data_IF_024236257932
#
_entry.id   IF_024236257932
#
_cell.length_a   1.000
_cell.length_b   1.000
_cell.length_c   1.000
_cell.angle_alpha   90.00
_cell.angle_beta   90.00
_cell.angle_gamma   90.00
#
_symmetry.space_group_name_H-M   'P 1'
#
loop_
_entity.id
_entity.type
_entity.pdbx_description
1 polymer ?
#
# COMPACT_ATOMS: atom_id res chain seq x y z
N UNK A 1 40.08 -11.10 -2.95
CA UNK A 1 38.87 -11.09 -4.29
C UNK A 1 38.09 -9.77 -4.02
N UNK A 2 37.79 -9.05 -5.35
CA UNK A 2 36.62 -7.88 -4.89
C UNK A 2 35.50 -8.08 -5.00
N UNK A 3 34.79 -7.17 -3.66
CA UNK A 3 33.37 -7.48 -3.48
C UNK A 3 32.38 -8.03 -4.99
N UNK A 4 31.76 -9.40 -4.97
CA UNK A 4 31.32 -9.45 -5.89
C UNK A 4 30.19 -8.14 -6.16
N UNK A 5 29.71 -7.65 -7.50
CA UNK A 5 29.26 -6.98 -8.07
C UNK A 5 27.78 -7.00 -7.02
N UNK A 6 26.98 -6.18 -5.93
CA UNK A 6 25.94 -5.96 -5.74
C UNK A 6 24.71 -5.17 -6.59
N UNK A 7 23.45 -5.59 -6.89
CA UNK A 7 22.60 -5.05 -7.91
C UNK A 7 21.79 -4.06 -6.99
N UNK A 8 21.71 -3.10 -7.63
CA UNK A 8 21.18 -1.35 -7.02
C UNK A 8 19.30 -1.87 -7.51
N UNK A 9 18.50 -1.76 -6.71
CA UNK A 9 17.37 -1.82 -6.86
C UNK A 9 16.41 -0.92 -6.68
N UNK A 10 16.00 0.21 -6.96
CA UNK A 10 15.56 1.24 -6.66
C UNK A 10 13.92 1.12 -7.26
N UNK A 11 13.39 0.78 -5.84
CA UNK A 11 11.68 0.86 -5.78
C UNK A 11 11.11 2.36 -5.72
N UNK A 12 9.92 2.12 -6.73
CA UNK A 12 8.96 3.26 -6.86
C UNK A 12 7.58 3.11 -6.57
N UNK A 13 6.96 3.82 -5.71
CA UNK A 13 5.57 3.63 -5.64
C UNK A 13 5.12 2.40 -4.20
N UNK A 14 4.41 1.81 -4.74
CA UNK A 14 3.17 0.77 -3.96
C UNK A 14 4.34 -0.13 -3.37
N UNK A 15 3.18 -0.72 -1.86
CA UNK A 15 4.24 -1.56 -1.24
C UNK A 15 4.31 -3.29 -1.89
N UNK A 16 3.62 -3.45 -3.12
CA UNK A 16 3.89 -4.44 -3.96
C UNK A 16 5.28 -4.45 -4.74
N UNK A 17 5.91 -3.40 -5.28
CA UNK A 17 6.84 -2.91 -5.77
C UNK A 17 8.54 -3.13 -4.47
N UNK A 18 7.53 -2.96 -3.26
CA UNK A 18 8.89 -3.15 -2.63
C UNK A 18 8.89 -4.50 -2.15
N UNK A 19 8.27 -5.15 -2.05
CA UNK A 19 8.21 -6.54 -1.74
C UNK A 19 8.76 -7.01 -2.83
N UNK A 20 8.36 -7.03 -3.94
CA UNK A 20 8.80 -7.75 -5.65
C UNK A 20 10.35 -6.90 -6.04
N UNK A 21 10.22 -6.35 -5.17
CA UNK A 21 12.43 -5.20 -5.24
C UNK A 21 13.45 -5.97 -4.32
N UNK A 22 12.68 -7.10 -3.69
CA UNK A 22 13.66 -7.69 -2.57
C UNK A 22 13.71 -9.31 -3.38
N UNK A 23 12.61 -9.35 -4.28
CA UNK A 23 13.12 -10.93 -4.82
C UNK A 23 13.54 -10.35 -6.07
N UNK A 24 13.41 -9.28 -6.51
CA UNK A 24 14.77 -9.00 -8.16
C UNK A 24 16.19 -9.10 -7.34
N UNK A 25 16.43 -8.52 -6.18
CA UNK A 25 17.73 -8.27 -5.32
C UNK A 25 18.35 -9.28 -5.54
N UNK A 26 17.77 -10.54 -5.08
CA UNK A 26 18.31 -11.93 -4.88
C UNK A 26 18.70 -12.46 -6.50
N UNK A 27 17.60 -12.30 -7.20
CA UNK A 27 17.51 -12.82 -8.55
C UNK A 27 18.80 -12.46 -9.29
N UNK A 28 18.84 -11.31 -8.91
CA UNK A 28 20.19 -10.08 -9.49
C UNK A 28 21.59 -10.35 -8.70
N UNK A 29 21.54 -10.97 -7.87
CA UNK A 29 22.29 -11.15 -6.67
C UNK A 29 24.01 -11.57 -7.94
N UNK A 30 25.20 -11.06 -7.32
CA UNK A 30 26.53 -11.15 -8.30
C UNK A 30 26.75 -11.11 -9.58
N UNK A 31 25.43 -9.78 -10.15
CA UNK A 31 25.47 -8.87 -11.17
C UNK A 31 25.76 -7.93 -11.18
N UNK A 32 26.17 -7.12 -12.07
CA UNK A 32 26.32 -5.70 -12.04
C UNK A 32 25.63 -5.03 -12.84
N UNK A 33 24.15 -4.90 -12.25
CA UNK A 33 22.69 -4.25 -12.45
C UNK A 33 22.11 -3.30 -11.96
N UNK A 34 21.96 -2.14 -12.06
CA UNK A 34 21.21 -1.27 -12.03
C UNK A 34 19.72 -1.16 -12.51
N UNK A 35 18.30 -1.70 -11.76
CA UNK A 35 17.09 -1.87 -11.53
C UNK A 35 15.81 -0.78 -10.99
N UNK A 36 15.55 -0.32 -11.80
CA UNK A 36 14.48 0.59 -11.72
C UNK A 36 13.12 -0.32 -11.96
N UNK A 37 12.51 -0.38 -10.28
CA UNK A 37 10.81 -0.70 -10.57
C UNK A 37 10.23 0.06 -10.63
N UNK A 38 9.13 0.48 -11.52
CA UNK A 38 9.06 1.65 -12.60
C UNK A 38 7.31 1.18 -11.46
N UNK A 39 6.57 2.86 -11.10
CA UNK A 39 5.09 2.85 -10.92
C UNK A 39 4.34 3.33 -12.00
N UNK A 40 3.30 3.31 -12.08
CA UNK A 40 2.40 3.86 -12.85
C UNK A 40 1.34 4.28 -12.34
N UNK A 41 0.99 4.30 -11.15
CA UNK A 41 -0.26 4.36 -10.10
C UNK A 41 -0.47 6.38 -10.65
N UNK A 42 0.80 6.81 -10.71
CA UNK A 42 0.23 8.49 -10.89
C UNK A 42 1.33 9.14 -12.23
N UNK A 43 1.26 10.09 -12.62
CA UNK A 43 2.15 11.01 -13.50
C UNK A 43 3.65 11.25 -13.26
N UNK A 44 3.17 11.55 -11.69
CA UNK A 44 4.26 11.90 -11.03
C UNK A 44 5.01 10.98 -10.19
N UNK A 45 4.92 9.56 -10.06
CA UNK A 45 5.29 8.21 -10.13
C UNK A 45 6.13 7.87 -11.29
N UNK A 46 5.48 7.66 -12.74
CA UNK A 46 5.94 7.63 -13.61
C UNK A 46 7.43 8.85 -13.85
N UNK A 47 6.73 10.25 -13.47
CA UNK A 47 8.34 11.08 -13.92
C UNK A 47 9.26 10.58 -13.02
N UNK A 48 9.25 10.63 -11.44
CA UNK A 48 9.77 10.02 -10.19
C UNK A 48 10.89 9.04 -11.40
N UNK A 49 10.08 7.49 -12.22
CA UNK A 49 10.78 6.69 -12.57
C UNK A 49 11.91 6.88 -13.14
N UNK A 50 11.29 7.75 -14.63
CA UNK A 50 12.46 8.47 -15.14
C UNK A 50 13.52 9.41 -14.72
N UNK A 51 13.43 9.77 -13.91
CA UNK A 51 14.56 10.83 -12.56
C UNK A 51 15.12 9.85 -11.83
N UNK A 52 14.70 8.83 -11.20
CA UNK A 52 15.40 7.40 -11.23
C UNK A 52 16.36 6.98 -12.24
N UNK A 53 15.56 6.14 -12.65
CA UNK A 53 16.46 5.99 -14.28
C UNK A 53 18.21 7.01 -14.64
N UNK A 54 17.55 8.02 -14.73
CA UNK A 54 18.90 8.84 -15.36
C UNK A 54 19.49 9.11 -13.83
N UNK A 55 19.85 9.37 -12.82
CA UNK A 55 20.47 9.05 -11.77
C UNK A 55 21.24 8.14 -11.83
N UNK A 56 20.34 7.21 -11.62
CA UNK A 56 20.95 5.79 -11.81
C UNK A 56 22.14 5.62 -12.78
N UNK A 57 21.69 5.88 -14.32
CA UNK A 57 23.11 5.55 -14.94
C UNK A 57 24.22 6.92 -14.58
N UNK A 58 23.79 7.86 -14.07
CA UNK A 58 24.80 8.91 -13.66
C UNK A 58 26.07 8.38 -12.61
N UNK A 59 25.38 7.50 -11.81
CA UNK A 59 25.89 6.99 -10.63
C UNK A 59 26.24 5.85 -10.83
N UNK A 60 26.33 4.99 -11.72
CA UNK A 60 26.75 3.65 -12.19
C UNK A 60 26.87 3.66 -13.87
N UNK A 61 27.56 4.38 -14.56
CA UNK A 61 27.86 4.05 -15.66
C UNK A 61 28.14 2.66 -16.77
N UNK A 62 28.60 2.42 -15.89
CA UNK A 62 29.37 0.80 -16.57
C UNK A 62 27.86 -0.64 -16.33
N UNK A 63 27.24 -0.45 -15.38
CA UNK A 63 26.19 -1.58 -14.69
C UNK A 63 24.85 -1.38 -16.23
N UNK A 64 24.68 -2.53 -16.12
CA UNK A 64 23.63 -2.89 -17.13
C UNK A 64 22.30 -2.15 -16.15
N UNK A 65 21.56 -1.36 -16.81
CA UNK A 65 20.34 -0.64 -16.30
C UNK A 65 19.23 -1.12 -16.70
N UNK A 66 18.36 -1.99 -16.03
CA UNK A 66 17.23 -2.31 -16.38
C UNK A 66 15.67 -1.96 -15.86
N UNK A 67 15.10 -1.44 -16.85
CA UNK A 67 13.76 -0.86 -15.70
C UNK A 67 12.59 -1.90 -16.32
N UNK A 68 11.92 -2.01 -15.03
CA UNK A 68 10.42 -3.16 -14.82
C UNK A 68 9.28 -2.34 -14.16
N UNK A 69 8.13 -3.26 -13.98
CA UNK A 69 7.37 -2.73 -13.09
C UNK A 69 6.15 -1.97 -14.28
N UNK A 70 5.22 -1.26 -13.44
CA UNK A 70 3.72 -0.70 -14.03
C UNK A 70 4.05 -0.16 -15.06
N UNK A 71 5.14 0.93 -15.33
CA UNK A 71 5.20 2.05 -16.47
C UNK A 71 5.64 1.54 -17.27
N UNK A 72 6.72 0.95 -17.09
CA UNK A 72 7.61 -0.22 -18.01
C UNK A 72 6.78 -1.05 -18.80
N UNK A 73 5.55 -1.59 -18.42
CA UNK A 73 4.98 -2.51 -19.23
C UNK A 73 3.46 -1.69 -19.74
N UNK A 74 3.25 -0.44 -19.25
CA UNK A 74 2.06 -0.19 -19.98
C UNK A 74 2.69 0.86 -21.10
N UNK A 75 4.29 1.14 -21.03
CA UNK A 75 4.69 1.71 -22.21
C UNK A 75 6.33 1.19 -21.93
N UNK A 76 6.21 0.67 -22.64
CA UNK A 76 8.08 -0.63 -23.21
C UNK A 76 8.19 0.58 -23.74
N UNK A 77 7.76 0.88 -25.02
CA UNK A 77 8.49 1.80 -26.13
C UNK A 77 9.06 2.78 -25.66
N UNK A 78 8.33 4.00 -25.13
CA UNK A 78 9.00 5.39 -24.18
C UNK A 78 9.88 5.00 -23.34
N UNK A 79 9.79 3.86 -22.13
CA UNK A 79 11.12 3.50 -21.71
C UNK A 79 12.30 2.53 -22.62
N UNK A 80 11.64 2.11 -23.39
CA UNK A 80 13.04 1.83 -24.74
C UNK A 80 13.62 2.81 -25.38
N UNK A 81 13.12 3.79 -25.35
CA UNK A 81 14.03 4.73 -25.88
C UNK A 81 14.52 5.88 -25.62
N UNK A 82 14.31 5.70 -24.20
CA UNK A 82 15.65 6.44 -23.24
C UNK A 82 17.05 5.54 -23.34
N UNK A 83 17.98 6.25 -23.94
CA UNK A 83 19.25 6.10 -24.32
C UNK A 83 20.26 6.18 -23.04
N UNK A 84 19.49 6.04 -21.39
CA UNK A 84 19.69 5.59 -20.29
C UNK A 84 19.84 4.19 -20.06
N UNK A 85 18.62 3.42 -20.98
CA UNK A 85 18.14 1.99 -20.63
C UNK A 85 18.56 1.02 -21.51
N UNK A 86 19.22 -0.13 -20.53
CA UNK A 86 19.92 -1.29 -21.96
C UNK A 86 19.19 -2.71 -21.69
N UNK A 87 18.03 -2.05 -21.09
CA UNK A 87 17.11 -3.44 -21.25
C UNK A 87 15.41 -3.34 -20.27
N UNK A 88 14.25 -3.39 -21.16
CA UNK A 88 12.91 -3.22 -20.47
C UNK A 88 12.55 -4.98 -20.13
N UNK A 89 12.08 -4.97 -18.71
CA UNK A 89 11.57 -6.47 -18.78
C UNK A 89 9.93 -5.92 -18.11
N UNK A 90 9.14 -6.84 -18.40
CA UNK A 90 7.59 -7.05 -18.17
C UNK A 90 7.15 -6.74 -17.04
N UNK A 91 6.35 -6.77 -16.33
CA UNK A 91 6.08 -6.58 -14.89
C UNK A 91 5.69 -8.04 -15.00
N UNK A 92 4.77 -9.40 -15.44
CA UNK A 92 4.71 -10.33 -15.57
C UNK A 92 5.96 -11.36 -15.61
N UNK A 93 7.00 -10.97 -16.53
CA UNK A 93 8.66 -12.08 -16.45
C UNK A 93 9.63 -10.88 -15.04
N UNK A 94 9.09 -9.80 -14.49
CA UNK A 94 9.81 -9.69 -13.49
C UNK A 94 10.56 -10.18 -11.99
N UNK A 95 9.66 -11.59 -11.86
CA UNK A 95 10.04 -12.46 -11.24
C UNK A 95 10.80 -13.51 -11.97
N UNK A 96 10.99 -13.59 -12.87
CA UNK A 96 11.17 -15.03 -13.67
C UNK A 96 12.49 -15.11 -13.24
N UNK A 97 13.61 -15.83 -12.70
CA UNK A 97 14.92 -16.37 -13.02
C UNK A 97 15.93 -16.41 -14.16
N UNK A 98 15.07 -16.64 -15.57
CA UNK A 98 15.89 -16.35 -15.98
C UNK A 98 15.68 -14.99 -16.32
N UNK A 99 15.13 -13.79 -16.59
CA UNK A 99 14.87 -12.54 -16.87
C UNK A 99 16.20 -11.78 -15.84
N UNK A 100 16.88 -12.49 -14.89
CA UNK A 100 17.94 -12.33 -14.32
C UNK A 100 19.46 -12.90 -14.05
N UNK A 101 19.24 -13.99 -15.42
CA UNK A 101 20.05 -14.76 -16.21
C UNK A 101 20.62 -15.72 -14.72
N UNK A 102 19.13 -16.34 -13.71
CA UNK A 102 19.43 -17.07 -12.45
C UNK A 102 18.51 -18.30 -13.03
N UNK A 103 19.58 -19.54 -12.70
CA UNK A 103 19.16 -20.43 -12.73
C UNK A 103 18.25 -21.14 -11.12
N UNK A 104 18.78 -20.27 -10.21
CA UNK A 104 17.88 -20.28 -8.84
C UNK A 104 16.00 -20.68 -9.32
N UNK A 105 15.43 -21.64 -8.45
CA UNK A 105 14.11 -22.07 -8.80
C UNK A 105 13.70 -20.92 -8.29
N UNK A 106 12.33 -20.29 -8.40
CA UNK A 106 11.85 -19.48 -7.72
C UNK A 106 11.51 -19.91 -6.06
N UNK A 107 12.66 -19.29 -5.14
CA UNK A 107 12.50 -19.53 -3.76
C UNK A 107 11.85 -18.28 -3.47
N UNK A 108 11.15 -19.27 -2.63
CA UNK A 108 10.13 -18.15 -1.59
C UNK A 108 11.14 -16.72 -0.92
N UNK A 109 11.83 -16.66 -1.15
CA UNK A 109 13.26 -15.63 -0.39
C UNK A 109 12.23 -14.60 -0.05
N UNK A 110 11.92 -15.00 1.40
CA UNK A 110 11.61 -13.86 3.01
C UNK A 110 12.79 -13.37 3.35
N UNK A 111 13.19 -11.72 3.40
CA UNK A 111 13.70 -11.28 4.32
C UNK A 111 13.56 -9.92 4.23
N UNK A 112 13.14 -9.28 5.01
CA UNK A 112 13.24 -7.63 5.06
C UNK A 112 14.69 -7.06 5.54
N UNK A 113 15.67 -7.40 4.82
CA UNK A 113 17.13 -6.24 5.35
C UNK A 113 16.91 -4.75 5.55
N UNK A 114 15.98 -4.24 6.49
CA UNK A 114 16.11 -2.79 6.48
C UNK A 114 14.83 -2.64 7.22
N UNK A 115 13.90 -3.06 7.09
CA UNK A 115 12.19 -2.69 7.57
C UNK A 115 11.92 -3.38 8.49
N UNK A 116 11.51 -2.99 9.38
CA UNK A 116 10.87 -3.27 10.52
C UNK A 116 9.33 -3.56 10.51
N UNK A 117 9.03 -3.90 9.76
CA UNK A 117 7.29 -4.33 8.92
C UNK A 117 7.35 -5.14 7.77
N UNK A 118 7.34 -6.08 7.99
CA UNK A 118 7.48 -7.47 6.33
C UNK A 118 6.35 -7.52 5.46
N UNK A 119 6.27 -7.10 4.33
CA UNK A 119 5.36 -7.09 3.40
C UNK A 119 5.04 -8.15 2.96
N UNK A 120 4.26 -9.07 3.08
CA UNK A 120 3.44 -10.38 2.30
C UNK A 120 2.40 -9.97 1.07
N UNK A 121 3.05 -10.32 -0.34
CA UNK A 121 2.47 -10.39 -0.98
C UNK A 121 0.93 -11.66 -1.39
N UNK A 122 0.03 -11.33 -1.63
CA UNK A 122 -0.99 -12.37 -1.11
C UNK A 122 -1.82 -12.52 -2.62
N UNK A 123 -2.26 -11.07 -2.97
CA UNK A 123 -2.48 -10.85 -4.24
C UNK A 123 -1.78 -9.52 -5.19
N UNK A 124 -2.06 -9.72 -7.02
CA UNK A 124 -1.65 -9.56 -7.62
C UNK A 124 -2.66 -8.90 -8.68
N UNK A 125 -2.69 -7.84 -9.66
CA UNK A 125 -3.38 -7.65 -10.57
C UNK A 125 -4.78 -7.17 -10.61
N UNK A 126 -5.79 -6.99 -10.74
CA UNK A 126 -6.80 -6.46 -10.54
C UNK A 126 -7.89 -6.89 -12.18
N UNK A 127 -9.09 -7.46 -11.77
CA UNK A 127 -10.18 -7.77 -12.67
C UNK A 127 -11.24 -6.47 -12.57
N UNK A 128 -10.73 -5.89 -11.41
CA UNK A 128 -11.40 -4.35 -11.36
C UNK A 128 -11.52 -3.54 -12.61
N UNK A 129 -12.44 -3.54 -13.27
CA UNK A 129 -12.15 -2.11 -14.39
C UNK A 129 -12.94 -0.89 -14.01
N UNK A 130 -12.10 -0.08 -12.58
CA UNK A 130 -12.36 1.05 -12.23
C UNK A 130 -12.24 2.37 -13.45
N UNK A 131 -13.05 3.26 -13.92
CA UNK A 131 -13.15 4.04 -14.80
C UNK A 131 -11.37 4.40 -14.65
N UNK A 132 -10.86 4.91 -14.02
CA UNK A 132 -9.63 5.89 -14.06
C UNK A 132 -8.47 5.06 -14.07
N UNK A 133 -8.23 3.94 -13.34
CA UNK A 133 -6.96 3.41 -12.96
C UNK A 133 -6.82 2.19 -14.47
N UNK A 134 -5.25 2.55 -14.32
CA UNK A 134 -4.17 1.68 -15.04
C UNK A 134 -3.94 0.61 -14.83
N UNK A 135 -4.02 -0.04 -13.57
CA UNK A 135 -3.04 -1.23 -12.92
C UNK A 135 -3.48 -2.26 -13.99
N UNK A 136 -4.35 -2.95 -14.16
CA UNK A 136 -5.23 -3.99 -15.42
C UNK A 136 -4.03 -4.07 -16.39
N UNK A 137 -3.40 -3.01 -17.12
CA UNK A 137 -2.59 -2.57 -18.09
C UNK A 137 -1.64 -2.96 -17.37
N UNK A 138 -0.97 -2.59 -16.36
CA UNK A 138 0.62 -2.56 -15.66
C UNK A 138 0.90 -3.90 -15.07
N UNK A 139 -0.66 -4.98 -14.35
CA UNK A 139 -0.13 -5.64 -13.67
C UNK A 139 -1.11 -7.25 -14.16
N UNK A 140 -2.26 -6.98 -15.06
CA UNK A 140 -3.17 -7.74 -15.58
C UNK A 140 -3.93 -8.31 -14.51
N UNK A 141 -4.89 -9.49 -14.83
CA UNK A 141 -5.83 -10.08 -13.89
C UNK A 141 -5.40 -10.48 -13.05
N UNK A 142 -6.22 -10.59 -11.97
CA UNK A 142 -6.17 -10.88 -10.08
C UNK A 142 -5.34 -12.31 -10.41
N UNK A 143 -4.53 -12.64 -9.29
CA UNK A 143 -3.87 -13.31 -9.02
C UNK A 143 -4.07 -13.88 -7.34
N UNK A 144 -3.77 -14.80 -6.92
CA UNK A 144 -3.93 -15.05 -5.61
C UNK A 144 -2.78 -15.77 -5.19
N UNK A 145 -1.97 -15.76 -4.15
CA UNK A 145 -1.37 -16.54 -3.33
C UNK A 145 -2.10 -17.49 -2.74
N UNK A 146 -1.74 -19.03 -2.96
CA UNK A 146 -2.17 -20.09 -2.39
C UNK A 146 -2.21 -20.05 -0.58
N UNK A 147 -3.44 -20.32 0.24
CA UNK A 147 -3.36 -19.90 1.30
C UNK A 147 -2.52 -20.68 2.13
N UNK A 148 -1.86 -21.90 1.55
CA UNK A 148 -1.17 -22.71 2.68
C UNK A 148 0.47 -21.80 2.65
N UNK A 149 0.71 -21.72 1.19
CA UNK A 149 2.40 -20.63 0.83
C UNK A 149 2.59 -19.39 1.68
N UNK A 150 1.18 -18.57 1.30
CA UNK A 150 0.84 -16.91 2.23
C UNK A 150 1.44 -17.64 4.18
N UNK A 151 0.66 -18.64 4.44
CA UNK A 151 0.71 -19.00 5.72
C UNK A 151 2.53 -19.37 6.05
N UNK A 152 3.02 -20.09 5.11
CA UNK A 152 4.64 -20.69 5.36
C UNK A 152 5.46 -19.20 5.41
N UNK A 153 4.92 -17.76 4.08
CA UNK A 153 5.42 -16.81 4.21
C UNK A 153 5.82 -16.50 5.46
N UNK A 154 4.43 -16.10 6.17
CA UNK A 154 4.52 -15.42 7.27
C UNK A 154 5.01 -15.81 8.75
N UNK A 155 4.82 -17.36 8.84
CA UNK A 155 5.62 -18.19 9.39
C UNK A 155 7.19 -17.73 8.93
N UNK A 156 8.14 -17.84 7.84
CA UNK A 156 9.51 -17.83 7.65
C UNK A 156 9.73 -16.52 8.58
N UNK A 157 8.65 -15.65 8.15
CA UNK A 157 9.08 -13.73 8.65
C UNK A 157 8.84 -14.07 10.26
N UNK A 158 8.33 -14.67 10.82
CA UNK A 158 8.16 -14.38 12.48
C UNK A 158 9.37 -15.18 12.53
N UNK A 159 10.06 -16.53 12.04
CA UNK A 159 11.00 -17.15 12.58
C UNK A 159 12.72 -16.39 12.15
N UNK A 160 12.31 -15.57 11.15
CA UNK A 160 13.29 -14.40 11.32
C UNK A 160 13.00 -13.37 12.18
N UNK A 161 12.49 -13.20 13.44
CA UNK A 161 12.06 -11.99 14.53
C UNK A 161 11.14 -10.64 13.74
N UNK A 162 10.69 -11.01 12.29
CA UNK A 162 9.91 -9.94 12.33
C UNK A 162 8.52 -9.72 13.58
N UNK A 163 8.38 -8.51 13.88
CA UNK A 163 7.17 -8.65 14.67
C UNK A 163 5.96 -7.69 14.45
N UNK A 164 5.81 -7.48 13.07
CA UNK A 164 4.75 -7.04 12.04
C UNK A 164 4.77 -7.56 10.70
N UNK A 165 3.41 -7.97 10.27
CA UNK A 165 3.60 -8.69 8.79
C UNK A 165 2.39 -7.69 8.06
N UNK A 166 2.46 -6.89 7.14
CA UNK A 166 1.69 -6.51 6.37
C UNK A 166 1.35 -7.57 5.34
N UNK A 167 -0.06 -7.75 4.99
CA UNK A 167 -0.78 -8.06 3.80
C UNK A 167 -1.18 -7.33 2.95
N UNK A 168 -0.31 -7.78 1.83
CA UNK A 168 -0.52 -6.75 0.47
C UNK A 168 -1.14 -7.12 -0.74
N UNK A 169 -1.42 -5.97 -1.66
CA UNK A 169 -2.49 -6.42 -2.99
C UNK A 169 -2.71 -5.11 -3.65
N UNK A 170 -3.04 -5.50 -4.70
CA UNK A 170 -3.59 -4.24 -5.30
C UNK A 170 -5.37 -4.22 -4.88
N UNK A 171 -5.82 -5.00 -4.42
CA UNK A 171 -7.48 -5.35 -4.18
C UNK A 171 -7.34 -6.73 -3.26
N UNK A 172 -7.27 -6.59 -1.91
CA UNK A 172 -6.32 -7.92 -1.24
C UNK A 172 -7.85 -8.32 -0.70
N UNK A 173 -9.31 -7.50 -0.48
CA UNK A 173 -10.23 -8.70 -0.36
C UNK A 173 -11.12 -9.68 -1.56
N UNK A 174 -10.03 -9.24 -2.92
CA UNK A 174 -10.18 -9.81 -3.92
C UNK A 174 -9.39 -11.04 -4.05
N UNK A 175 -9.00 -11.58 -2.96
CA UNK A 175 -7.74 -12.49 -2.94
C UNK A 175 -8.80 -14.17 -2.37
N UNK A 176 -8.49 -15.25 -3.43
CA UNK A 176 -9.11 -16.41 -3.43
C UNK A 176 -9.92 -16.21 -4.70
N UNK A 177 -10.77 -15.48 -5.04
CA UNK A 177 -11.32 -15.71 -6.34
C UNK A 177 -11.02 -16.33 -7.72
N UNK A 178 -9.58 -16.79 -7.89
CA UNK A 178 -9.01 -17.37 -8.67
C UNK A 178 -8.89 -18.91 -8.13
N UNK A 179 -8.63 -18.84 -6.81
CA UNK A 179 -8.50 -20.09 -6.45
C UNK A 179 -9.72 -21.11 -6.34
N UNK A 180 -9.23 -22.76 -5.94
CA UNK A 180 -10.14 -23.96 -6.03
C UNK A 180 -10.95 -23.27 -4.70
N UNK A 181 -12.59 -23.86 -4.65
CA UNK A 181 -13.40 -23.38 -3.62
C UNK A 181 -13.39 -21.85 -2.97
N UNK A 182 -13.12 -21.14 -4.18
CA UNK A 182 -13.04 -19.48 -4.03
C UNK A 182 -13.19 -18.52 -2.23
N UNK A 183 -12.27 -19.22 -1.85
CA UNK A 183 -12.29 -18.95 -0.33
C UNK A 183 -11.85 -17.03 -0.13
N UNK A 184 -12.88 -16.83 0.48
CA UNK A 184 -12.74 -15.58 1.04
C UNK A 184 -11.54 -14.92 1.62
N UNK A 185 -11.13 -13.70 1.35
CA UNK A 185 -10.14 -12.90 2.27
C UNK A 185 -10.13 -12.67 4.10
N UNK A 186 -11.26 -13.25 4.98
CA UNK A 186 -11.62 -13.32 5.57
C UNK A 186 -10.58 -14.67 6.31
N UNK A 187 -11.32 -15.78 5.08
CA UNK A 187 -10.85 -17.24 5.47
C UNK A 187 -9.43 -17.61 5.42
N UNK A 188 -8.92 -16.20 4.91
CA UNK A 188 -6.83 -16.40 4.95
C UNK A 188 -6.62 -16.03 5.98
N UNK A 189 -6.95 -14.71 6.67
CA UNK A 189 -7.13 -14.09 7.59
C UNK A 189 -6.68 -15.17 9.15
N UNK A 190 -8.02 -15.37 9.26
CA UNK A 190 -8.49 -16.97 9.88
C UNK A 190 -7.47 -18.52 9.75
N UNK A 191 -7.02 -18.04 9.11
CA UNK A 191 -5.90 -19.41 8.60
C UNK A 191 -4.52 -18.82 9.47
N UNK A 192 -4.00 -17.66 8.69
CA UNK A 192 -2.93 -16.99 9.45
C UNK A 192 -2.59 -17.32 10.79
N UNK A 193 -3.60 -16.46 11.20
CA UNK A 193 -4.20 -16.70 12.73
C UNK A 193 -4.06 -17.97 13.50
N UNK A 194 -4.66 -18.85 12.66
CA UNK A 194 -4.82 -20.00 13.31
C UNK A 194 -3.38 -20.83 13.17
N UNK A 195 -2.62 -20.68 12.28
CA UNK A 195 -1.21 -21.59 11.56
C UNK A 195 0.04 -20.69 12.20
N UNK A 196 -0.14 -19.73 12.65
CA UNK A 196 1.17 -18.81 13.16
C UNK A 196 0.46 -17.88 14.58
N UNK A 197 0.47 -18.98 15.51
CA UNK A 197 0.65 -18.53 16.96
C UNK A 197 1.37 -17.49 17.50
N UNK A 198 2.50 -17.58 16.98
CA UNK A 198 3.66 -16.58 17.52
C UNK A 198 3.54 -15.11 16.64
N UNK A 199 2.64 -15.13 15.68
CA UNK A 199 2.76 -13.21 15.19
C UNK A 199 2.36 -12.73 16.23
N UNK A 200 2.84 -11.28 16.07
CA UNK A 200 2.56 -10.79 17.41
C UNK A 200 1.67 -9.57 16.28
N UNK A 201 1.82 -9.39 15.44
CA UNK A 201 0.96 -8.08 14.47
C UNK A 201 0.79 -8.08 13.06
N UNK A 202 -0.39 -8.34 12.68
CA UNK A 202 -0.80 -8.85 11.33
C UNK A 202 -1.96 -7.27 10.97
N UNK A 203 -0.89 -6.97 9.92
CA UNK A 203 -1.42 -5.42 9.21
C UNK A 203 -2.27 -5.88 8.00
N UNK A 204 -3.35 -5.14 7.60
CA UNK A 204 -4.25 -5.27 6.48
C UNK A 204 -4.02 -4.00 5.47
N UNK A 205 -3.87 -4.08 4.25
CA UNK A 205 -3.83 -2.59 3.51
C UNK A 205 -4.99 -2.70 2.39
N UNK A 206 -5.11 -1.85 1.47
CA UNK A 206 -5.94 -1.71 0.64
C UNK A 206 -7.13 -2.24 0.25
N UNK A 207 -8.36 -2.21 1.42
CA UNK A 207 -9.71 -3.23 1.54
C UNK A 207 -10.50 -2.24 0.67
N UNK A 208 -11.29 -3.25 -0.57
CA UNK A 208 -12.30 -3.12 -0.94
C UNK A 208 -13.59 -3.31 0.46
N UNK A 209 -14.31 -1.62 0.62
CA UNK A 209 -15.12 -1.94 1.72
C UNK A 209 -16.12 -3.23 1.26
N UNK A 210 -16.91 -2.88 -0.24
CA UNK A 210 -18.01 -4.08 0.04
C UNK A 210 -17.38 -5.81 -0.03
N UNK A 211 -16.45 -5.67 -0.52
CA UNK A 211 -15.76 -7.20 -0.39
C UNK A 211 -15.51 -7.91 1.11
N UNK A 212 -15.94 -6.96 2.39
CA UNK A 212 -14.72 -7.00 3.65
C UNK A 212 -16.53 -7.97 3.99
N UNK A 213 -16.04 -9.53 4.44
CA UNK A 213 -17.20 -10.54 5.03
C UNK A 213 -17.10 -10.60 6.32
N UNK A 214 -17.92 -10.99 6.54
CA UNK A 214 -18.17 -11.29 8.32
C UNK A 214 -17.26 -12.05 8.88
N UNK A 215 -16.50 -12.87 8.58
CA UNK A 215 -15.21 -13.21 8.82
C UNK A 215 -14.37 -12.34 8.93
N UNK A 216 -13.93 -11.48 8.23
CA UNK A 216 -12.93 -10.63 8.42
C UNK A 216 -12.66 -9.61 9.40
N UNK A 217 -14.16 -9.10 9.01
CA UNK A 217 -15.21 -7.61 10.96
C UNK A 217 -14.35 -9.24 12.15
N UNK A 218 -15.06 -10.54 12.00
CA UNK A 218 -14.63 -10.84 13.58
C UNK A 218 -13.58 -11.31 13.74
N UNK A 219 -12.35 -10.95 12.48
CA UNK A 219 -11.16 -11.31 12.71
C UNK A 219 -10.65 -10.00 13.84
N UNK A 220 -10.88 -8.99 12.75
CA UNK A 220 -10.57 -7.39 13.14
C UNK A 220 -11.33 -6.84 14.65
N UNK A 221 -12.18 -7.79 14.86
CA UNK A 221 -12.56 -6.97 16.29
C UNK A 221 -12.15 -7.65 17.31
N UNK A 222 -12.57 -9.05 17.22
CA UNK A 222 -11.86 -10.38 18.10
C UNK A 222 -10.37 -11.00 18.54
N UNK A 223 -9.43 -10.14 17.48
CA UNK A 223 -8.20 -11.06 17.45
C UNK A 223 -7.11 -9.65 17.78
N UNK A 224 -6.39 -9.44 18.84
CA UNK A 224 -5.36 -7.82 18.75
C UNK A 224 -4.08 -8.44 17.72
N UNK A 225 -4.02 -9.71 17.35
CA UNK A 225 -2.82 -9.53 16.39
C UNK A 225 -3.53 -8.60 14.82
N UNK A 226 -4.58 -8.48 14.77
CA UNK A 226 -4.89 -7.66 14.04
C UNK A 226 -5.22 -6.49 14.22
N UNK A 227 -4.32 -5.83 13.59
CA UNK A 227 -3.97 -4.41 13.66
C UNK A 227 -5.47 -3.32 13.37
N UNK A 228 -5.66 -2.46 14.85
CA UNK A 228 -6.92 -1.71 15.18
C UNK A 228 -6.66 -0.34 13.55
N UNK A 229 -6.31 -1.08 12.67
CA UNK A 229 -6.18 0.03 11.32
C UNK A 229 -6.52 -0.34 10.09
N UNK A 230 -7.60 0.01 9.39
CA UNK A 230 -7.78 -0.29 7.80
C UNK A 230 -7.64 0.70 7.45
N UNK A 231 -7.57 0.45 5.98
CA UNK A 231 -7.04 1.38 4.63
C UNK A 231 -7.93 0.80 3.22
N UNK A 232 -9.27 1.91 3.40
CA UNK A 232 -10.70 1.76 2.33
C UNK A 232 -10.10 2.53 1.34
N UNK A 233 -10.49 1.72 -0.02
CA UNK A 233 -10.53 2.33 -1.29
C UNK A 233 -11.81 2.99 -1.24
N UNK A 234 -12.05 4.14 -0.75
CA UNK A 234 -13.49 4.71 -0.85
C UNK A 234 -13.97 6.04 -2.23
N UNK A 235 -12.47 6.53 -2.84
CA UNK A 235 -12.59 7.00 -3.85
C UNK A 235 -13.76 8.25 -3.86
N UNK A 236 -14.52 8.57 -3.51
CA UNK A 236 -15.70 10.20 -3.48
C UNK A 236 -16.88 9.79 -2.84
N UNK A 237 -17.25 10.28 -2.29
CA UNK A 237 -18.23 10.51 -1.29
C UNK A 237 -20.19 10.26 -2.24
N UNK A 238 -19.38 11.06 -3.21
CA UNK A 238 -20.70 11.27 -4.39
C UNK A 238 -21.03 9.65 -5.06
N UNK A 239 -22.05 9.22 -4.87
CA UNK A 239 -23.07 8.21 -5.57
C UNK A 239 -22.66 8.31 -7.22
N UNK A 240 -22.78 9.01 -7.70
CA UNK A 240 -23.09 9.26 -8.71
C UNK A 240 -21.46 9.32 -9.25
N UNK A 241 -20.47 10.12 -9.02
CA UNK A 241 -19.04 9.89 -9.08
C UNK A 241 -18.56 8.23 -8.68
N UNK A 242 -19.18 7.69 -7.66
CA UNK A 242 -18.68 6.24 -7.70
C UNK A 242 -19.43 5.34 -9.04
N UNK A 243 -20.83 5.87 -9.03
CA UNK A 243 -20.95 4.85 -10.27
C UNK A 243 -20.11 5.63 -11.57
N UNK A 244 -19.85 6.77 -12.01
CA UNK A 244 -18.68 6.81 -12.92
C UNK A 244 -17.45 6.31 -12.73
N UNK A 245 -17.14 6.30 -12.06
CA UNK A 245 -16.25 5.43 -11.42
C UNK A 245 -15.76 3.92 -11.11
N UNK A 246 -17.04 3.36 -11.48
CA UNK A 246 -17.41 1.98 -11.47
C UNK A 246 -17.30 1.25 -9.83
N UNK A 247 -17.30 2.30 -9.27
CA UNK A 247 -17.18 1.28 -7.99
C UNK A 247 -17.97 0.49 -7.30
N UNK A 248 -18.38 -0.58 -6.62
CA UNK A 248 -18.93 -1.56 -6.34
C UNK A 248 -19.78 -0.89 -4.82
N UNK A 249 -19.64 0.09 -4.01
CA UNK A 249 -20.21 0.43 -2.72
C UNK A 249 -20.55 1.83 -3.03
N UNK A 250 -21.69 2.08 -2.60
CA UNK A 250 -22.33 4.01 -2.76
C UNK A 250 -21.81 4.08 -1.06
N UNK A 251 -21.93 5.43 -1.23
CA UNK A 251 -21.38 6.50 0.17
C UNK A 251 -22.44 5.52 1.33
N UNK A 252 -23.59 5.64 1.62
CA UNK A 252 -24.48 4.93 2.90
C UNK A 252 -23.75 3.44 3.21
N UNK A 253 -23.25 3.10 2.29
CA UNK A 253 -22.29 1.56 2.80
C UNK A 253 -21.15 1.94 3.04
N UNK A 254 -21.04 2.50 2.81
CA UNK A 254 -19.43 2.92 3.30
C UNK A 254 -19.72 3.55 4.49
N UNK A 255 -20.48 4.14 4.77
CA UNK A 255 -20.65 4.83 6.62
C UNK A 255 -21.22 3.70 7.05
N UNK A 256 -21.74 2.90 6.53
CA UNK A 256 -22.40 1.96 7.84
C UNK A 256 -21.31 0.81 7.78
N UNK A 257 -20.55 0.52 6.70
CA UNK A 257 -19.22 -0.33 7.56
C UNK A 257 -18.14 0.33 8.56
N UNK A 258 -17.85 1.59 8.04
CA UNK A 258 -17.41 2.46 9.28
C UNK A 258 -17.99 2.19 10.52
N UNK A 259 -18.60 2.71 10.86
CA UNK A 259 -19.79 2.48 11.78
C UNK A 259 -20.03 1.24 12.65
N UNK A 260 -20.11 0.21 11.92
CA UNK A 260 -20.22 -1.46 12.42
C UNK A 260 -18.89 -1.79 12.62
N UNK A 261 -17.94 -1.29 11.92
CA UNK A 261 -16.58 -1.76 12.65
C UNK A 261 -15.93 -0.79 13.71
N UNK A 262 -16.16 0.59 13.67
CA UNK A 262 -16.63 1.72 15.30
C UNK A 262 -16.85 0.80 16.34
N UNK A 263 -18.00 0.58 15.90
CA UNK A 263 -19.12 -0.44 17.07
C UNK A 263 -18.40 -2.03 17.73
N UNK A 264 -17.50 -2.46 16.94
CA UNK A 264 -17.35 -3.70 17.07
C UNK A 264 -15.40 -3.36 17.58
N UNK A 265 -15.24 -2.80 17.35
CA UNK A 265 -13.42 -2.38 17.83
C UNK A 265 -13.05 -0.67 17.44
N UNK A 266 -13.67 -0.01 18.73
CA UNK A 266 -13.89 1.65 19.20
C UNK A 266 -12.12 2.22 19.34
N UNK A 267 -11.30 1.46 18.81
CA UNK A 267 -9.80 2.03 19.11
C UNK A 267 -9.41 1.95 17.37
N UNK A 268 -10.80 1.12 16.52
CA UNK A 268 -10.02 1.62 14.77
C UNK A 268 -9.63 2.63 14.21
N UNK A 269 -8.54 2.90 13.87
CA UNK A 269 -8.38 4.20 13.01
C UNK A 269 -8.98 3.82 11.49
N UNK A 270 -9.43 4.90 10.64
CA UNK A 270 -9.93 4.39 9.06
C UNK A 270 -8.71 5.48 8.25
N UNK A 271 -8.57 5.00 7.28
CA UNK A 271 -7.73 5.34 6.30
C UNK A 271 -8.45 5.36 4.83
N UNK A 272 -8.33 6.14 4.27
CA UNK A 272 -9.42 5.80 2.88
C UNK A 272 -8.11 7.05 2.14
N UNK A 273 -8.44 6.03 0.58
CA UNK A 273 -7.74 6.89 -0.32
C UNK A 273 -9.76 7.73 -1.59
N UNK A 274 -8.80 9.13 -1.72
CA UNK A 274 -9.92 10.08 -2.50
C UNK A 274 -9.55 10.25 -2.89
N UNK A 275 -10.49 10.65 -4.59
CA UNK A 275 -9.96 11.39 -5.77
C UNK A 275 -10.42 12.47 -6.06
N UNK A 276 -10.28 13.54 -5.77
CA UNK A 276 -10.57 15.10 -5.82
C UNK A 276 -10.42 15.32 -7.61
N UNK A 277 -11.98 16.18 -7.73
CA UNK A 277 -11.78 16.80 -9.21
C UNK A 277 -11.99 15.65 -10.49
N UNK A 278 -12.60 14.35 -9.78
CA UNK A 278 -13.31 13.39 -10.98
C UNK A 278 -13.71 13.81 -12.05
N UNK A 279 -13.55 13.65 -13.54
CA UNK A 279 -14.65 14.11 -14.32
C UNK A 279 -15.74 14.16 -13.77
N UNK A 280 -16.52 15.23 -14.55
CA UNK A 280 -18.06 15.62 -14.55
C UNK A 280 -18.66 15.77 -13.14
N UNK A 281 -17.15 16.05 -11.89
CA UNK A 281 -17.53 16.50 -10.83
C UNK A 281 -18.28 17.56 -10.31
N UNK A 282 -19.18 18.07 -10.03
CA UNK A 282 -18.94 19.57 -9.44
C UNK A 282 -18.86 19.75 -8.17
N UNK A 283 -19.63 20.71 -7.60
CA UNK A 283 -19.39 21.07 -6.30
C UNK A 283 -20.55 20.71 -5.62
N UNK A 284 -21.69 20.17 -5.61
CA UNK A 284 -22.21 19.15 -4.96
C UNK A 284 -21.93 17.85 -4.54
N UNK A 285 -21.15 17.19 -5.72
CA UNK A 285 -20.11 16.11 -5.33
C UNK A 285 -19.61 16.22 -4.44
N UNK A 286 -18.72 17.31 -4.67
CA UNK A 286 -17.25 17.52 -4.10
C UNK A 286 -17.78 17.70 -2.99
N UNK A 287 -18.73 18.62 -2.27
CA UNK A 287 -19.25 18.53 -0.86
C UNK A 287 -19.59 17.25 -0.35
N UNK A 288 -20.17 15.86 -1.07
CA UNK A 288 -20.50 14.76 -0.50
C UNK A 288 -19.55 14.30 -0.16
N UNK A 289 -17.87 14.32 -0.92
CA UNK A 289 -16.91 13.89 -0.59
C UNK A 289 -16.30 14.61 0.51
N UNK A 290 -16.31 15.71 0.58
CA UNK A 290 -15.89 16.46 1.91
C UNK A 290 -16.34 15.87 3.41
N UNK A 291 -18.33 15.85 2.87
CA UNK A 291 -18.63 14.87 3.98
C UNK A 291 -18.67 13.69 4.81
N UNK A 292 -18.32 12.87 3.72
CA UNK A 292 -17.53 11.63 3.85
C UNK A 292 -16.77 11.49 4.88
N UNK A 293 -15.40 12.70 4.86
CA UNK A 293 -14.01 12.64 5.73
C UNK A 293 -14.77 12.40 7.14
N UNK A 294 -15.98 13.43 7.47
CA UNK A 294 -16.26 13.36 9.01
C UNK A 294 -16.52 11.95 9.44
N UNK A 295 -18.22 12.13 8.12
CA UNK A 295 -18.87 10.88 8.46
C UNK A 295 -18.24 9.18 8.75
N UNK A 296 -17.00 9.29 7.90
CA UNK A 296 -16.32 8.02 8.24
C UNK A 296 -14.89 8.07 8.89
N UNK A 297 -14.93 9.28 9.94
CA UNK A 297 -13.39 8.97 10.76
C UNK A 297 -12.42 9.04 9.80
N UNK A 298 -11.91 10.00 9.14
CA UNK A 298 -10.88 9.19 8.01
C UNK A 298 -10.04 10.18 8.88
N UNK A 299 -9.13 9.40 9.17
CA UNK A 299 -7.82 10.08 10.15
C UNK A 299 -6.41 10.22 8.99
N UNK A 300 -6.44 8.92 8.25
CA UNK A 300 -5.39 8.80 7.13
C UNK A 300 -5.51 8.84 5.84
N UNK A 301 -6.04 10.31 5.87
CA UNK A 301 -6.85 10.62 4.02
C UNK A 301 -5.27 10.46 3.50
N UNK A 302 -5.26 9.32 2.34
CA UNK A 302 -4.27 9.56 0.97
C UNK A 302 -5.10 10.29 -0.29
N UNK A 303 -5.40 11.76 -0.34
CA UNK A 303 -5.80 12.69 -1.53
C UNK A 303 -5.05 12.69 -2.40
N UNK A 304 -5.92 12.61 -3.56
CA UNK A 304 -5.02 12.83 -4.73
C UNK A 304 -5.99 13.36 -5.50
N UNK A 305 -5.35 14.88 -6.41
CA UNK A 305 -6.07 15.42 -7.57
C UNK A 305 -6.72 14.36 -8.51
N UNK A 306 -7.60 14.11 -9.21
CA UNK A 306 -7.88 13.18 -10.66
C UNK A 306 -6.29 13.74 -11.48
N UNK A 307 -5.75 12.39 -12.07
CA UNK A 307 -4.94 12.77 -12.93
C UNK A 307 -5.54 11.27 -14.22
N UNK A 308 -5.68 11.96 -15.41
CA UNK A 308 -5.78 11.68 -16.63
C UNK A 308 -4.73 10.92 -16.98
N UNK A 309 -5.88 9.38 -17.12
CA UNK A 309 -4.27 8.06 -18.13
C UNK A 309 -4.80 8.13 -19.40
N UNK A 310 -3.64 7.85 -20.04
CA UNK A 310 -3.76 7.31 -21.56
C UNK A 310 -4.82 6.00 -21.61
N UNK A 311 -5.97 5.79 -22.01
CA UNK A 311 -6.68 4.43 -22.49
C UNK A 311 -7.74 4.39 -21.70
N UNK A 312 -7.59 4.89 -20.50
CA UNK A 312 -8.30 5.30 -19.28
C UNK A 312 -9.92 5.67 -20.02
N UNK A 313 -11.03 5.14 -19.53
CA UNK A 313 -12.36 5.58 -19.60
C UNK A 313 -12.52 7.24 -19.30
N UNK A 314 -12.28 7.40 -17.54
CA UNK A 314 -12.19 8.48 -17.29
C UNK A 314 -11.41 9.46 -18.13
N UNK A 315 -10.49 9.00 -19.14
CA UNK A 315 -9.71 10.28 -19.64
C UNK A 315 -10.58 10.93 -20.85
N UNK A 316 -11.55 10.11 -21.06
CA UNK A 316 -12.62 10.39 -22.44
C UNK A 316 -14.11 11.29 -21.67
N UNK A 317 -13.86 11.49 -20.51
CA UNK A 317 -14.96 11.98 -19.90
C UNK A 317 -14.82 13.72 -19.81
N UNK A 318 -15.98 14.26 -19.89
CA UNK A 318 -16.29 16.19 -19.50
C UNK A 318 -14.82 16.29 -18.39
N UNK A 319 -14.11 16.85 -18.77
CA UNK A 319 -13.13 17.09 -17.66
C UNK A 319 -13.04 18.36 -17.02
N UNK A 320 -13.00 18.11 -14.81
CA UNK A 320 -12.99 19.42 -14.48
C UNK A 320 -11.56 20.23 -14.52
N UNK A 321 -11.55 21.59 -14.12
CA UNK A 321 -10.18 22.12 -14.88
C UNK A 321 -9.15 21.96 -13.44
N UNK A 322 -7.66 22.09 -14.19
CA UNK A 322 -6.89 21.51 -13.48
C UNK A 322 -6.79 22.30 -11.82
N UNK A 323 -7.34 23.14 -11.97
CA UNK A 323 -7.08 24.37 -10.86
C UNK A 323 -7.98 24.04 -9.71
N UNK A 324 -8.96 23.71 -9.73
CA UNK A 324 -10.04 23.21 -9.22
C UNK A 324 -10.15 21.95 -8.31
N UNK A 325 -9.11 21.23 -9.18
CA UNK A 325 -9.27 19.73 -9.02
C UNK A 325 -8.13 19.77 -7.43
N UNK A 326 -6.89 20.75 -7.98
CA UNK A 326 -5.74 21.15 -6.72
C UNK A 326 -6.47 21.58 -5.37
N UNK A 327 -7.24 22.70 -5.78
CA UNK A 327 -7.83 23.26 -5.05
C UNK A 327 -9.04 22.65 -3.32
N UNK A 328 -9.59 21.49 -4.29
CA UNK A 328 -10.57 20.26 -4.02
C UNK A 328 -9.66 19.62 -3.04
N UNK A 329 -8.62 19.10 -3.61
CA UNK A 329 -7.63 18.02 -3.03
C UNK A 329 -6.65 18.78 -2.21
N UNK A 330 -6.78 19.72 -1.95
CA UNK A 330 -6.10 20.80 -1.15
C UNK A 330 -6.83 20.84 0.46
N UNK A 331 -8.45 20.95 -0.09
CA UNK A 331 -9.41 21.15 0.90
C UNK A 331 -9.80 19.98 1.57
N UNK A 332 -9.85 18.30 0.96
CA UNK A 332 -10.14 17.49 1.66
C UNK A 332 -8.88 17.09 2.92
N UNK A 333 -7.37 17.29 1.59
CA UNK A 333 -6.72 17.38 2.88
C UNK A 333 -6.48 17.77 4.00
N UNK A 334 -7.01 19.13 4.12
CA UNK A 334 -6.86 20.15 5.33
C UNK A 334 -8.22 19.56 6.22
N UNK A 335 -9.46 19.15 5.38
CA UNK A 335 -10.27 18.16 6.72
C UNK A 335 -9.96 17.28 6.94
N UNK A 336 -9.06 16.10 6.88
CA UNK A 336 -8.40 15.26 6.99
C UNK A 336 -7.07 15.25 7.69
N UNK A 337 -6.82 16.54 8.07
CA UNK A 337 -5.73 17.09 8.94
C UNK A 337 -6.25 17.49 10.07
N UNK A 338 -7.24 18.08 10.17
CA UNK A 338 -8.33 18.62 11.55
C UNK A 338 -9.18 17.70 11.91
N UNK A 339 -9.73 16.58 11.11
CA UNK A 339 -10.15 14.98 12.04
C UNK A 339 -8.94 14.27 12.77
N UNK A 340 -7.74 14.43 12.00
CA UNK A 340 -6.58 13.77 12.42
C UNK A 340 -6.08 14.08 13.98
N UNK A 341 -6.29 15.27 13.68
CA UNK A 341 -5.57 16.04 15.18
C UNK A 341 -6.16 16.34 16.10
N UNK A 342 -7.71 16.42 16.36
CA UNK A 342 -8.49 15.94 16.83
C UNK A 342 -8.35 14.61 17.21
N UNK A 343 -8.45 13.33 16.66
CA UNK A 343 -7.79 12.11 16.80
C UNK A 343 -6.45 11.75 17.48
N UNK A 344 -5.45 12.95 17.29
CA UNK A 344 -4.52 12.23 17.53
C UNK A 344 -4.67 12.94 19.57
N UNK A 345 -5.42 14.25 19.49
CA UNK A 345 -5.51 14.68 20.59
C UNK A 345 -6.07 14.36 21.99
N UNK A 346 -7.04 12.90 21.22
CA UNK A 346 -8.10 12.15 22.52
C UNK A 346 -6.92 10.92 22.37
N UNK A 347 -5.48 10.43 22.13
CA UNK A 347 -4.59 9.62 22.67
C UNK A 347 -4.13 9.99 23.36
N UNK A 348 -3.92 11.23 23.89
CA UNK A 348 -2.90 11.87 25.14
C UNK A 348 -3.81 11.19 26.37
N UNK A 349 -2.47 10.91 27.14
CA UNK A 349 -2.85 9.96 27.90
C UNK A 349 -2.97 8.54 28.16
N UNK A 350 -2.92 8.25 26.56
CA UNK A 350 -3.35 6.45 26.36
C UNK A 350 -2.02 5.62 26.86
N UNK A 351 -2.19 5.01 27.27
CA UNK A 351 -0.91 3.60 26.43
C UNK A 351 -0.82 3.14 25.18
N UNK A 352 -0.17 3.01 24.26
CA UNK A 352 0.49 2.05 23.10
C UNK A 352 1.07 1.35 23.11
N UNK A 353 0.93 0.48 22.19
CA UNK A 353 1.94 -0.15 22.16
C UNK A 353 3.03 -0.02 20.66
N UNK A 354 4.08 0.52 20.37
CA UNK A 354 5.02 1.39 19.22
C UNK A 354 5.91 0.33 18.61
N UNK A 355 5.82 0.16 17.83
CA UNK A 355 6.82 -0.44 16.64
C UNK A 355 7.68 0.62 16.50
N UNK A 356 9.10 0.35 16.42
CA UNK A 356 10.01 1.32 15.65
C UNK A 356 10.65 0.86 14.40
N UNK A 357 10.30 1.70 13.58
CA UNK A 357 10.64 1.31 12.23
C UNK A 357 12.09 1.38 11.20
N UNK A 358 12.63 2.76 12.09
CA UNK A 358 14.05 2.91 11.56
C UNK A 358 14.70 3.87 12.86
N UNK A 359 16.27 3.71 12.24
CA UNK A 359 16.89 4.21 13.76
C UNK A 359 16.70 5.49 14.12
N UNK A 360 16.56 5.40 15.47
CA UNK A 360 15.92 6.84 15.86
C UNK A 360 15.04 6.75 16.91
N UNK A 361 13.97 8.11 17.05
CA UNK A 361 12.93 7.99 18.13
C UNK A 361 11.69 7.96 17.58
N UNK A 362 11.58 7.32 16.35
CA UNK A 362 10.42 7.20 15.84
C UNK A 362 9.66 5.80 15.30
N UNK A 363 8.14 5.88 15.63
CA UNK A 363 7.50 4.58 15.43
C UNK A 363 5.86 4.66 15.11
N UNK A 364 5.25 3.52 15.02
CA UNK A 364 4.23 3.75 15.00
C UNK A 364 3.29 3.23 15.81
N UNK A 365 2.53 3.52 16.67
CA UNK A 365 1.17 2.77 17.60
C UNK A 365 0.11 1.09 16.40
N UNK A 366 -0.45 0.37 16.77
CA UNK A 366 -1.12 -0.22 16.47
C UNK A 366 -2.21 0.37 15.89
N UNK A 367 -2.70 1.46 16.03
CA UNK A 367 -3.69 1.68 15.22
C UNK A 367 -2.90 2.93 14.09
N UNK A 368 -1.66 2.84 14.25
CA UNK A 368 -0.69 3.49 13.09
C UNK A 368 -0.98 5.27 13.42
N UNK A 369 -0.93 5.59 14.50
CA UNK A 369 -0.48 6.74 14.75
C UNK A 369 1.00 6.98 14.54
N UNK A 370 1.62 7.84 14.29
CA UNK A 370 3.45 8.68 14.53
C UNK A 370 3.17 8.36 15.41
N UNK A 371 4.26 8.29 16.45
CA UNK A 371 4.89 8.39 17.72
C UNK A 371 6.52 8.50 17.66
N UNK A 372 6.80 9.96 18.13
CA UNK A 372 7.83 10.13 18.40
C UNK A 372 8.43 9.78 19.80
N UNK A 373 9.07 9.09 20.36
CA UNK A 373 9.99 8.51 21.45
C UNK A 373 10.87 9.79 22.06
N UNK A 374 11.07 9.67 23.25
CA UNK A 374 12.11 10.49 24.11
C UNK A 374 13.59 10.13 24.22
N UNK A 375 13.22 8.81 23.02
CA UNK A 375 14.70 8.39 23.07
C UNK A 375 14.95 7.36 21.76
N UNK A 376 16.06 7.19 21.53
CA UNK A 376 16.65 6.23 20.14
C UNK A 376 15.86 4.87 20.72
N UNK A 377 15.78 3.94 19.81
CA UNK A 377 15.49 2.72 20.29
C UNK A 377 15.54 1.75 18.93
N UNK A 378 15.93 0.83 18.77
CA UNK A 378 16.28 -0.60 17.89
C UNK A 378 15.16 -0.77 17.27
N UNK A 379 14.91 -0.53 15.92
CA UNK A 379 14.11 -0.59 14.88
C UNK A 379 13.56 -2.23 14.73
N UNK A 380 12.64 -2.21 14.66
CA UNK A 380 11.92 -3.69 14.52
C UNK A 380 11.35 -4.24 15.97
N UNK A 381 11.63 -3.40 17.30
CA UNK A 381 11.21 -3.38 18.81
C UNK A 381 9.87 -2.73 18.89
N UNK A 382 9.41 -3.81 19.95
CA UNK A 382 7.97 -2.97 20.31
C UNK A 382 7.67 -2.50 21.54
N UNK A 383 7.76 -1.10 21.99
CA UNK A 383 7.66 -0.67 23.03
C UNK A 383 6.52 -0.39 23.68
N UNK A 384 6.04 -0.19 25.01
CA UNK A 384 5.03 -0.03 25.82
C UNK A 384 5.38 1.58 25.91
N UNK A 385 4.34 2.76 25.62
CA UNK A 385 4.34 3.97 25.16
C UNK A 385 3.33 4.78 25.50
N UNK A 386 3.72 5.64 26.92
CA UNK A 386 2.41 6.55 27.62
C UNK A 386 3.01 7.66 26.86
N UNK A 387 1.73 7.80 26.13
CA UNK A 387 1.35 9.07 25.28
C UNK A 387 1.29 10.76 25.94
N UNK A 388 2.33 11.20 25.65
CA UNK A 388 2.28 12.43 26.82
C UNK A 388 1.99 13.97 26.26
N UNK A 389 1.97 13.08 24.62
CA UNK A 389 1.39 15.06 24.18
C UNK A 389 1.42 14.95 23.12
N UNK A 390 0.38 15.45 21.93
CA UNK A 390 0.07 15.66 20.57
C UNK A 390 0.55 16.62 19.78
N UNK A 391 0.82 16.23 18.62
CA UNK A 391 0.86 17.53 17.61
C UNK A 391 -0.54 17.15 16.34
N UNK A 392 -0.59 17.99 15.61
CA UNK A 392 -1.27 18.24 14.42
C UNK A 392 -1.41 16.98 13.77
N UNK A 393 0.03 16.46 13.74
CA UNK A 393 0.48 15.08 12.63
C UNK A 393 1.17 13.63 13.56
N UNK A 394 2.03 13.70 14.74
CA UNK A 394 2.47 12.84 15.63
C UNK A 394 2.23 13.27 16.99
N UNK A 395 2.03 11.73 17.62
CA UNK A 395 2.06 11.85 19.16
C UNK A 395 3.39 12.08 19.44
N UNK A 396 3.34 12.60 21.23
CA UNK A 396 4.83 12.34 21.86
C UNK A 396 4.68 11.36 22.82
N UNK A 397 5.48 10.64 23.06
CA UNK A 397 5.96 9.82 24.24
C UNK A 397 7.13 8.75 24.91
N UNK A 398 6.68 9.00 26.38
CA UNK A 398 7.89 7.91 27.20
C UNK A 398 7.56 6.50 26.82
N UNK A 399 8.62 6.19 27.18
CA UNK A 399 8.65 4.48 26.94
C UNK A 399 8.52 3.93 29.13
N UNK A 400 7.66 3.21 28.59
CA UNK A 400 7.53 2.71 30.58
C UNK A 400 8.53 2.11 30.85
#
# INVERSE_FOLDING_TARGET
MSPSPQPEVVSLGCRLNIAESETIRLLAAGRDVAVVNSCAVTNEAVKQSRAAIRRLRRSRPSAELVVTGCAATIDPAGFSAMAEVDRVVANPHKLSPPSWGSDQPNAPVFAFAGHARAFVEVQNGCDHRCTFCAIPFGRGASRSLPAGAVVDRVRALVDAGHHEVVLTGVDVTSWGSDLPGRPSFGALVERILAHVPALMRLRLSSLDSIEMDERLIACIAGDRRVMPHIHLSLQSGSDLILKRMKRRHGRAQAIALVERLKAARPDIAIGADIIAGFPTEDDAMFADSLAMVEACDIVHGHIFPYSPRAGTPAARMPQVEPQIRRDRAALLREATATRRARWLAGLVGTRQSVLAERPGSHGHAENFAEVRLERAVQPGTIHPVTITGATDSHLLGTIA
#
